data_IF_799233120217
#
_entry.id   IF_799233120217
#
_cell.length_a   1.000
_cell.length_b   1.000
_cell.length_c   1.000
_cell.angle_alpha   90.00
_cell.angle_beta   90.00
_cell.angle_gamma   90.00
#
_symmetry.space_group_name_H-M   'P 1'
#
loop_
_entity.id
_entity.type
_entity.pdbx_description
1 polymer ?
#
# COMPACT_ATOMS: atom_id res chain seq x y z
N UNK A 1 -15.55 -21.80 -22.15
CA UNK A 1 -16.14 -22.57 -21.01
C UNK A 1 -16.91 -21.03 -20.07
N UNK A 2 -17.70 -21.63 -19.59
CA UNK A 2 -18.62 -20.61 -18.66
C UNK A 2 -18.88 -20.88 -17.39
N UNK A 3 -19.09 -19.72 -16.68
CA UNK A 3 -18.79 -20.28 -14.98
C UNK A 3 -20.19 -19.62 -14.11
N UNK A 4 -20.81 -20.68 -13.64
CA UNK A 4 -22.29 -19.92 -13.17
C UNK A 4 -21.61 -19.77 -11.00
N UNK A 5 -22.11 -19.20 -10.87
CA UNK A 5 -22.23 -19.11 -9.20
C UNK A 5 -23.28 -18.88 -8.65
N UNK A 6 -24.00 -19.76 -8.23
CA UNK A 6 -25.51 -20.26 -7.59
C UNK A 6 -25.40 -19.60 -6.00
N UNK A 7 -26.70 -18.93 -5.51
CA UNK A 7 -26.51 -18.30 -4.72
C UNK A 7 -28.03 -18.24 -4.38
N UNK A 8 -28.58 -18.93 -2.66
CA UNK A 8 -29.80 -18.39 -2.47
C UNK A 8 -29.59 -17.16 -1.52
N UNK A 9 -31.13 -16.81 -1.41
CA UNK A 9 -31.06 -15.50 -0.63
C UNK A 9 -32.75 -15.34 0.11
N UNK A 10 -32.51 -14.45 1.22
CA UNK A 10 -33.72 -14.16 1.61
C UNK A 10 -34.86 -13.19 1.40
N UNK A 11 -33.98 -12.45 0.36
CA UNK A 11 -34.22 -10.91 -0.55
C UNK A 11 -34.10 -10.78 -2.02
N UNK A 12 -34.30 -11.43 -2.90
CA UNK A 12 -33.71 -11.52 -4.14
C UNK A 12 -33.82 -9.73 -4.61
N UNK A 13 -35.01 -9.79 -4.52
CA UNK A 13 -34.93 -7.57 -4.68
C UNK A 13 -33.83 -6.93 -4.62
N UNK A 14 -33.47 -7.07 -3.49
CA UNK A 14 -32.37 -6.34 -2.57
C UNK A 14 -30.86 -6.87 -3.28
N UNK A 15 -30.87 -7.89 -3.65
CA UNK A 15 -29.46 -8.37 -4.61
C UNK A 15 -29.54 -7.92 -5.94
N UNK A 16 -30.84 -8.20 -6.55
CA UNK A 16 -30.94 -7.16 -7.70
C UNK A 16 -30.40 -6.11 -7.91
N UNK A 17 -31.22 -4.78 -7.00
CA UNK A 17 -30.97 -3.89 -6.47
C UNK A 17 -29.61 -3.58 -6.44
N UNK A 18 -29.10 -4.43 -5.70
CA UNK A 18 -27.59 -4.39 -5.01
C UNK A 18 -26.42 -4.24 -6.19
N UNK A 19 -26.37 -5.32 -7.16
CA UNK A 19 -25.63 -5.70 -8.69
C UNK A 19 -25.79 -4.86 -9.25
N UNK A 20 -27.18 -4.92 -9.60
CA UNK A 20 -27.44 -3.37 -10.61
C UNK A 20 -27.07 -1.96 -10.32
N UNK A 21 -27.36 -2.01 -9.56
CA UNK A 21 -27.25 0.07 -9.25
C UNK A 21 -25.61 0.27 -8.50
N UNK A 22 -24.79 -1.19 -7.79
CA UNK A 22 -23.62 -0.62 -7.46
C UNK A 22 -22.56 -1.40 -8.44
N UNK A 23 -22.70 -2.67 -8.93
CA UNK A 23 -22.32 -3.10 -9.74
C UNK A 23 -21.92 -3.42 -11.04
N UNK A 24 -23.40 -2.86 -11.58
CA UNK A 24 -23.60 -2.07 -12.95
C UNK A 24 -23.94 -3.48 -13.80
N UNK A 25 -24.25 -4.65 -13.33
CA UNK A 25 -24.45 -5.70 -13.90
C UNK A 25 -26.11 -5.51 -14.49
N UNK A 26 -26.02 -6.86 -15.40
CA UNK A 26 -27.46 -7.00 -16.50
C UNK A 26 -28.20 -7.65 -15.57
N UNK A 27 -29.78 -8.06 -15.90
CA UNK A 27 -30.07 -8.78 -15.59
C UNK A 27 -30.16 -9.55 -17.22
N UNK A 28 -29.64 -11.33 -16.99
CA UNK A 28 -29.13 -12.30 -18.11
C UNK A 28 -30.42 -12.79 -18.32
N UNK A 29 -30.97 -13.08 -17.36
CA UNK A 29 -32.60 -14.22 -17.45
C UNK A 29 -33.19 -13.98 -15.99
N UNK A 30 -34.41 -14.47 -16.34
CA UNK A 30 -34.92 -14.36 -14.81
C UNK A 30 -36.27 -15.35 -15.04
N UNK A 31 -36.50 -16.10 -14.04
CA UNK A 31 -37.86 -17.15 -13.56
C UNK A 31 -38.51 -16.80 -12.21
N UNK A 32 -39.68 -17.25 -12.32
CA UNK A 32 -40.73 -16.88 -11.41
C UNK A 32 -41.59 -18.28 -10.64
N UNK A 33 -41.71 -18.75 -9.92
CA UNK A 33 -42.16 -20.30 -9.49
C UNK A 33 -41.87 -21.63 -9.85
N UNK A 34 -41.05 -21.34 -10.41
CA UNK A 34 -39.91 -22.62 -11.04
C UNK A 34 -40.10 -23.45 -9.60
N UNK A 35 -40.67 -24.51 -10.04
CA UNK A 35 -40.75 -25.62 -8.65
C UNK A 35 -40.91 -24.92 -7.33
N UNK A 36 -41.08 -24.01 -6.90
CA UNK A 36 -41.05 -22.95 -5.29
C UNK A 36 -39.96 -22.10 -5.81
N UNK A 37 -39.37 -21.95 -6.46
CA UNK A 37 -38.15 -20.89 -6.60
C UNK A 37 -38.46 -19.90 -7.71
N UNK A 38 -38.07 -18.44 -7.06
CA UNK A 38 -37.76 -17.47 -7.94
C UNK A 38 -36.24 -17.72 -8.20
N UNK A 39 -36.12 -16.86 -9.40
CA UNK A 39 -34.54 -16.94 -9.65
C UNK A 39 -34.47 -15.94 -10.62
N UNK A 40 -32.74 -15.36 -10.73
CA UNK A 40 -32.49 -14.04 -11.58
C UNK A 40 -30.64 -14.74 -11.70
N UNK A 41 -30.67 -14.55 -13.07
CA UNK A 41 -28.86 -14.52 -13.37
C UNK A 41 -28.60 -12.97 -13.94
N UNK A 42 -27.72 -12.28 -12.60
CA UNK A 42 -26.58 -11.25 -13.10
C UNK A 42 -25.10 -11.30 -13.82
N UNK A 43 -25.42 -10.56 -14.76
CA UNK A 43 -23.80 -10.59 -14.83
C UNK A 43 -23.08 -9.41 -16.07
N UNK A 44 -22.39 -9.25 -16.50
CA UNK A 44 -22.16 -8.65 -17.58
C UNK A 44 -22.42 -9.31 -18.91
N UNK A 45 -22.91 -9.07 -20.25
CA UNK A 45 -23.41 -9.47 -20.88
C UNK A 45 -21.92 -10.02 -21.88
N UNK A 46 -21.95 -11.63 -22.74
CA UNK A 46 -20.75 -11.99 -22.94
C UNK A 46 -19.54 -11.94 -22.50
N UNK A 47 -19.55 -12.13 -21.18
CA UNK A 47 -18.32 -12.13 -20.07
C UNK A 47 -17.72 -13.68 -19.92
N UNK A 48 -18.97 -14.35 -19.86
CA UNK A 48 -18.46 -15.85 -20.33
C UNK A 48 -18.46 -16.43 -18.23
N UNK A 49 -18.71 -15.89 -17.52
CA UNK A 49 -20.09 -15.99 -16.08
C UNK A 49 -20.79 -15.14 -15.48
N UNK A 50 -21.96 -15.63 -14.54
CA UNK A 50 -22.47 -14.81 -14.46
C UNK A 50 -23.05 -15.26 -12.70
N UNK A 51 -23.83 -14.59 -12.17
CA UNK A 51 -24.17 -14.60 -10.71
C UNK A 51 -25.82 -15.13 -11.16
N UNK A 52 -26.36 -16.23 -10.21
CA UNK A 52 -27.42 -16.85 -10.28
C UNK A 52 -27.87 -16.57 -8.65
N UNK A 53 -28.79 -15.90 -8.59
CA UNK A 53 -29.95 -15.68 -7.33
C UNK A 53 -30.90 -16.37 -7.33
N UNK A 54 -31.53 -17.11 -6.11
CA UNK A 54 -32.85 -17.76 -6.07
C UNK A 54 -32.84 -17.12 -4.64
N UNK A 55 -34.42 -17.46 -4.62
CA UNK A 55 -35.25 -17.36 -3.33
C UNK A 55 -35.94 -18.31 -3.48
N UNK A 56 -36.54 -18.83 -1.96
CA UNK A 56 -37.85 -19.68 -2.25
C UNK A 56 -38.55 -19.66 -0.70
N UNK A 57 -39.45 -20.48 -0.06
CA UNK A 57 -40.24 -20.08 1.11
C UNK A 57 -39.12 -20.80 2.34
N UNK A 58 -38.48 -21.52 2.27
CA UNK A 58 -37.54 -21.56 2.94
C UNK A 58 -36.21 -20.56 3.14
N UNK A 59 -36.24 -20.26 4.18
CA UNK A 59 -34.83 -19.17 4.40
C UNK A 59 -33.46 -19.70 3.86
N UNK A 60 -32.47 -18.89 3.22
CA UNK A 60 -30.61 -20.21 3.16
C UNK A 60 -30.38 -19.78 4.54
N UNK A 61 -29.51 -20.72 4.93
CA UNK A 61 -28.55 -20.11 6.15
C UNK A 61 -27.22 -20.40 5.59
N UNK A 62 -26.91 -19.12 5.73
CA UNK A 62 -25.20 -18.45 5.03
C UNK A 62 -24.25 -18.98 6.36
N UNK A 63 -23.42 -19.83 6.12
CA UNK A 63 -22.01 -20.19 6.39
C UNK A 63 -21.24 -19.51 5.52
N UNK A 64 -20.61 -18.54 5.85
CA UNK A 64 -19.14 -18.34 5.08
C UNK A 64 -18.44 -17.11 6.15
N UNK A 65 -16.54 -17.15 6.25
CA UNK A 65 -15.98 -16.46 6.91
C UNK A 65 -15.76 -15.22 6.16
N UNK A 66 -14.60 -14.55 6.74
CA UNK A 66 -14.17 -13.10 6.48
C UNK A 66 -13.03 -12.77 5.24
N UNK A 67 -12.60 -14.14 4.63
CA UNK A 67 -11.94 -15.11 3.47
C UNK A 67 -12.58 -15.55 2.36
N UNK A 68 -14.16 -15.61 2.75
CA UNK A 68 -14.99 -16.30 1.28
C UNK A 68 -15.11 -14.93 0.84
N UNK A 69 -14.71 -14.72 -0.31
CA UNK A 69 -14.34 -13.64 -1.33
C UNK A 69 -14.96 -13.82 -2.86
N UNK A 70 -15.72 -12.38 -3.42
CA UNK A 70 -15.57 -12.64 -4.88
C UNK A 70 -14.88 -11.22 -5.55
N UNK A 71 -14.26 -11.74 -5.70
CA UNK A 71 -12.75 -10.77 -6.05
C UNK A 71 -13.12 -10.11 -7.62
N UNK A 72 -13.59 -9.23 -7.93
CA UNK A 72 -13.30 -8.51 -9.34
C UNK A 72 -12.40 -8.01 -9.91
N UNK A 73 -11.22 -7.82 -10.72
CA UNK A 73 -10.45 -7.13 -11.60
C UNK A 73 -11.25 -6.34 -12.29
N UNK A 74 -11.12 -4.88 -11.91
CA UNK A 74 -11.86 -3.83 -12.94
C UNK A 74 -10.13 -3.59 -13.32
N UNK A 75 -10.89 -2.72 -14.72
CA UNK A 75 -9.53 -2.10 -15.85
C UNK A 75 -8.62 -0.80 -15.00
N UNK A 76 -9.81 -0.19 -14.08
CA UNK A 76 -9.09 1.10 -13.76
C UNK A 76 -9.47 1.86 -12.23
N UNK A 77 -9.08 2.08 -11.30
CA UNK A 77 -9.00 2.91 -10.16
C UNK A 77 -10.55 3.69 -10.06
N UNK A 78 -10.57 4.73 -11.66
CA UNK A 78 -11.82 5.37 -11.95
C UNK A 78 -13.05 4.22 -11.78
N UNK A 79 -12.98 2.93 -12.52
CA UNK A 79 -13.84 2.31 -12.64
C UNK A 79 -14.49 1.37 -10.64
N UNK A 80 -13.22 0.91 -10.18
CA UNK A 80 -13.22 1.08 -8.68
C UNK A 80 -13.92 2.96 -7.81
N UNK A 81 -13.67 3.73 -8.36
CA UNK A 81 -14.17 4.77 -7.36
C UNK A 81 -15.75 5.39 -7.79
N UNK A 82 -16.16 4.94 -9.55
CA UNK A 82 -17.44 4.77 -9.83
C UNK A 82 -18.03 3.33 -9.07
N UNK A 83 -17.92 2.46 -8.61
CA UNK A 83 -18.36 1.83 -8.16
C UNK A 83 -18.71 1.82 -6.92
N UNK A 84 -17.50 2.58 -5.81
CA UNK A 84 -17.38 2.68 -4.58
C UNK A 84 -18.82 3.97 -4.53
N UNK A 85 -18.62 5.11 -4.90
CA UNK A 85 -19.66 6.23 -5.13
C UNK A 85 -21.20 5.52 -5.49
N UNK A 86 -21.39 4.65 -6.12
CA UNK A 86 -22.58 4.23 -6.08
C UNK A 86 -23.27 3.65 -4.66
N UNK A 87 -21.88 2.49 -4.51
CA UNK A 87 -22.16 1.81 -3.33
C UNK A 87 -22.42 2.73 -1.95
N UNK A 88 -22.25 4.03 -2.09
CA UNK A 88 -22.01 5.17 -0.74
C UNK A 88 -23.51 5.72 -1.04
N UNK A 89 -24.46 6.10 -2.26
CA UNK A 89 -25.42 5.96 -2.43
C UNK A 89 -26.48 5.24 -1.63
N UNK A 90 -26.06 3.83 -1.95
CA UNK A 90 -26.87 2.64 -1.01
C UNK A 90 -26.30 2.69 0.23
N UNK A 91 -25.32 3.48 0.84
CA UNK A 91 -25.12 3.40 2.49
C UNK A 91 -24.42 2.11 2.98
N UNK A 92 -23.70 1.87 1.29
CA UNK A 92 -22.67 0.79 1.74
C UNK A 92 -21.38 1.02 1.58
N UNK A 93 -20.68 1.51 2.51
CA UNK A 93 -19.05 1.97 3.14
C UNK A 93 -18.10 0.91 3.07
N UNK A 94 -16.96 1.36 2.07
CA UNK A 94 -16.05 -0.24 2.61
C UNK A 94 -15.39 -0.37 4.04
N UNK A 95 -15.40 -1.69 3.90
CA UNK A 95 -14.96 -2.32 5.43
C UNK A 95 -13.49 -2.46 5.27
N UNK A 96 -12.72 -2.68 6.35
CA UNK A 96 -11.34 -3.17 6.00
C UNK A 96 -11.16 -5.08 5.69
N UNK A 97 -10.64 -5.44 5.42
CA UNK A 97 -10.39 -7.12 4.91
C UNK A 97 -9.42 -7.09 5.68
N UNK A 98 -9.72 -8.52 6.58
CA UNK A 98 -9.32 -9.48 7.51
C UNK A 98 -7.57 -9.83 6.58
N UNK A 99 -7.66 -10.42 5.18
CA UNK A 99 -6.50 -10.12 4.77
C UNK A 99 -5.49 -9.60 4.47
N UNK A 100 -4.28 -9.25 4.85
CA UNK A 100 -3.48 -7.93 4.77
C UNK A 100 -3.40 -7.75 3.39
N UNK A 101 -3.44 -9.05 2.66
CA UNK A 101 -3.16 -8.67 1.16
C UNK A 101 -4.44 -7.69 0.57
N UNK A 102 -5.84 -8.12 0.65
CA UNK A 102 -6.77 -7.22 0.62
C UNK A 102 -6.46 -5.90 1.31
N UNK A 103 -6.30 -5.94 2.31
CA UNK A 103 -6.47 -4.36 3.17
C UNK A 103 -5.26 -3.33 2.26
N UNK A 104 -4.35 -3.98 1.35
CA UNK A 104 -3.67 -3.02 0.95
C UNK A 104 -3.68 -3.10 -0.74
N UNK A 105 -4.48 -4.30 -1.48
CA UNK A 105 -4.77 -4.26 -2.67
C UNK A 105 -6.23 -4.03 -3.28
N UNK A 106 -7.10 -4.13 -2.40
CA UNK A 106 -8.39 -4.37 -2.49
C UNK A 106 -9.13 -3.56 -1.75
N UNK A 107 -10.46 -2.95 -2.37
CA UNK A 107 -11.54 -2.50 -1.60
C UNK A 107 -12.71 -3.42 -0.97
N UNK A 108 -12.91 -3.83 0.10
CA UNK A 108 -14.10 -4.80 0.27
C UNK A 108 -15.32 -3.89 0.44
N UNK A 109 -16.49 -4.70 0.14
CA UNK A 109 -17.72 -4.18 0.20
C UNK A 109 -18.42 -5.04 0.55
N UNK A 110 -19.84 -5.42 1.26
CA UNK A 110 -20.61 -6.48 1.46
C UNK A 110 -21.89 -6.31 0.90
N UNK A 111 -22.37 -7.23 0.15
CA UNK A 111 -23.52 -7.79 -0.08
C UNK A 111 -24.79 -7.36 1.09
N UNK A 112 -25.82 -7.26 0.17
CA UNK A 112 -27.68 -6.93 1.39
C UNK A 112 -27.23 -8.53 2.11
N UNK A 113 -26.92 -9.86 1.89
CA UNK A 113 -26.35 -11.40 2.62
C UNK A 113 -25.40 -11.22 3.18
N UNK A 114 -24.55 -10.48 3.32
CA UNK A 114 -23.50 -10.43 3.80
C UNK A 114 -21.91 -10.91 3.30
N UNK A 115 -22.27 -11.48 1.90
CA UNK A 115 -20.69 -11.86 0.96
C UNK A 115 -19.87 -10.68 0.84
N UNK A 116 -18.63 -10.74 1.21
CA UNK A 116 -17.52 -10.06 0.45
C UNK A 116 -17.15 -9.76 -0.88
N UNK A 117 -17.33 -8.38 -1.06
CA UNK A 117 -16.84 -8.42 -2.81
C UNK A 117 -15.59 -7.49 -2.68
N UNK A 118 -14.01 -8.18 -3.24
CA UNK A 118 -13.46 -7.42 -3.36
C UNK A 118 -13.22 -6.52 -5.02
N UNK A 119 -12.95 -5.42 -4.63
CA UNK A 119 -12.67 -4.44 -5.85
C UNK A 119 -11.33 -4.31 -6.02
N UNK A 120 -10.79 -4.75 -7.23
CA UNK A 120 -8.75 -4.48 -7.35
C UNK A 120 -8.85 -4.28 -8.68
N UNK A 121 -7.69 -4.17 -9.20
CA UNK A 121 -6.79 -3.79 -10.44
C UNK A 121 -6.61 -5.57 -10.46
N UNK A 122 -6.31 -5.71 -11.52
CA UNK A 122 -5.38 -6.86 -12.20
C UNK A 122 -4.08 -6.77 -11.92
N UNK A 123 -3.59 -7.58 -11.02
CA UNK A 123 -1.85 -7.28 -10.85
C UNK A 123 -0.80 -7.17 -11.79
N UNK A 124 -0.61 -6.49 -12.33
CA UNK A 124 0.33 -6.59 -13.46
C UNK A 124 1.72 -7.13 -12.99
N UNK A 125 1.94 -7.87 -14.41
CA UNK A 125 3.47 -8.73 -13.60
C UNK A 125 4.27 -7.79 -14.03
N UNK A 126 5.34 -7.79 -13.08
CA UNK A 126 6.41 -6.55 -13.19
C UNK A 126 7.58 -6.82 -14.68
N UNK A 127 7.44 -5.67 -14.98
CA UNK A 127 8.85 -5.80 -16.61
C UNK A 127 9.78 -5.05 -15.83
N UNK A 128 11.18 -5.70 -15.74
CA UNK A 128 12.31 -4.87 -15.48
C UNK A 128 13.49 -5.42 -16.30
N UNK A 129 14.30 -4.74 -15.96
CA UNK A 129 16.05 -5.63 -16.83
C UNK A 129 15.93 -7.03 -16.30
N UNK A 130 16.63 -7.61 -17.07
CA UNK A 130 17.02 -9.36 -16.51
C UNK A 130 17.15 -9.56 -15.35
N UNK A 131 18.43 -8.92 -14.60
CA UNK A 131 19.26 -8.89 -13.40
C UNK A 131 18.32 -8.52 -12.45
N UNK A 132 17.59 -7.53 -12.38
CA UNK A 132 16.11 -7.53 -11.36
C UNK A 132 15.65 -8.43 -11.15
N UNK A 133 14.40 -9.01 -12.61
CA UNK A 133 13.66 -10.13 -12.22
C UNK A 133 14.38 -11.25 -11.56
N UNK A 134 15.29 -11.99 -11.96
CA UNK A 134 15.98 -12.96 -11.64
C UNK A 134 15.82 -13.28 -9.75
N UNK A 135 16.15 -12.03 -9.29
CA UNK A 135 16.21 -11.96 -7.71
C UNK A 135 14.39 -11.73 -7.02
N UNK A 136 14.01 -10.97 -7.87
CA UNK A 136 12.52 -11.06 -7.35
C UNK A 136 11.90 -12.06 -7.47
N UNK A 137 11.81 -12.50 -8.68
CA UNK A 137 10.89 -14.02 -9.01
C UNK A 137 11.55 -15.03 -8.18
N UNK A 138 12.91 -15.43 -7.86
CA UNK A 138 13.19 -16.12 -6.74
C UNK A 138 12.52 -16.22 -5.36
N UNK A 139 12.08 -15.01 -5.31
CA UNK A 139 11.38 -14.33 -3.96
C UNK A 139 10.18 -14.47 -3.87
N UNK A 140 8.99 -14.99 -5.31
CA UNK A 140 8.16 -14.83 -5.45
C UNK A 140 7.63 -13.84 -5.79
N UNK A 141 7.97 -12.58 -6.24
CA UNK A 141 7.80 -11.39 -6.36
C UNK A 141 7.32 -11.02 -7.64
N UNK A 142 6.11 -10.64 -8.10
CA UNK A 142 5.64 -10.86 -9.87
C UNK A 142 4.72 -9.32 -9.44
N UNK A 143 4.43 -9.14 -8.73
CA UNK A 143 3.33 -7.58 -8.98
C UNK A 143 4.00 -6.57 -7.88
N UNK A 144 3.02 -5.52 -8.36
CA UNK A 144 3.72 -3.98 -7.42
C UNK A 144 3.30 -4.46 -6.02
N UNK A 145 2.22 -4.97 -5.41
CA UNK A 145 1.73 -4.91 -4.34
C UNK A 145 3.08 -6.16 -3.75
N UNK A 146 3.25 -6.86 -4.41
CA UNK A 146 4.40 -7.89 -3.70
C UNK A 146 5.40 -7.49 -3.50
N UNK A 147 5.95 -6.29 -4.25
CA UNK A 147 7.21 -5.99 -3.96
C UNK A 147 7.04 -5.04 -3.56
N UNK A 148 6.38 -3.83 -2.60
CA UNK A 148 6.32 -3.14 -1.54
C UNK A 148 6.40 -3.95 -0.60
N UNK A 149 5.41 -4.88 -0.30
CA UNK A 149 5.39 -5.69 0.94
C UNK A 149 6.70 -6.23 0.76
N UNK A 150 7.37 -6.96 -0.11
CA UNK A 150 8.69 -7.55 -0.04
C UNK A 150 9.99 -6.40 0.96
N UNK A 151 9.50 -5.30 -0.25
CA UNK A 151 11.07 -4.69 0.19
C UNK A 151 10.85 -3.76 1.63
N UNK A 152 9.85 -3.52 2.26
CA UNK A 152 9.26 -3.25 3.61
C UNK A 152 9.63 -3.84 4.65
N UNK A 153 9.49 -5.62 4.17
CA UNK A 153 9.99 -6.72 5.38
C UNK A 153 11.36 -6.98 5.32
N UNK A 154 11.80 -6.51 4.16
CA UNK A 154 13.65 -6.71 4.10
C UNK A 154 14.42 -5.93 5.33
N UNK A 155 14.96 -6.10 5.94
CA UNK A 155 15.81 -5.81 7.06
C UNK A 155 16.16 -4.22 7.30
N UNK A 156 16.47 -3.39 8.03
CA UNK A 156 16.88 -1.62 7.81
C UNK A 156 18.35 -2.18 7.68
N UNK A 157 19.40 -1.49 6.65
CA UNK A 157 20.31 -1.79 6.33
C UNK A 157 20.92 -0.87 5.53
N UNK A 158 22.27 -0.50 5.72
CA UNK A 158 23.22 0.32 4.28
C UNK A 158 23.35 -0.66 3.78
N UNK A 159 23.58 -0.47 2.35
CA UNK A 159 23.88 -1.12 0.92
C UNK A 159 25.34 -0.63 0.98
N UNK A 160 26.24 -1.73 0.41
CA UNK A 160 27.49 -1.30 -0.04
C UNK A 160 28.05 0.20 -1.00
N UNK A 161 27.14 0.27 -1.36
CA UNK A 161 26.76 1.77 -2.58
C UNK A 161 25.72 2.12 -1.94
N UNK A 162 25.30 3.30 -2.12
CA UNK A 162 24.41 4.24 -2.24
C UNK A 162 23.60 4.53 -3.30
N UNK A 163 24.34 4.60 -4.36
CA UNK A 163 24.36 4.66 -5.42
C UNK A 163 23.20 3.81 -6.49
N UNK A 164 23.39 2.25 -5.94
CA UNK A 164 23.28 1.22 -6.59
C UNK A 164 21.85 0.65 -5.37
N UNK A 165 20.57 1.14 -6.39
CA UNK A 165 19.61 0.57 -5.60
C UNK A 165 18.88 -1.17 -5.50
N UNK A 166 20.04 -1.49 -6.51
CA UNK A 166 19.53 -3.08 -7.00
C UNK A 166 20.17 -4.01 -6.25
N UNK A 167 21.14 -3.45 -5.28
CA UNK A 167 21.97 -3.98 -3.81
C UNK A 167 21.13 -3.88 -2.88
N UNK A 168 19.83 -3.35 -2.58
CA UNK A 168 18.75 -4.09 -2.01
C UNK A 168 18.20 -5.70 -2.53
N UNK A 169 17.98 -5.75 -3.30
CA UNK A 169 17.73 -7.88 -4.04
C UNK A 169 19.02 -8.22 -3.70
N UNK A 170 20.04 -7.88 -3.77
CA UNK A 170 21.58 -8.47 -4.04
C UNK A 170 21.77 -8.92 -2.04
N UNK A 171 22.08 -7.87 -0.97
CA UNK A 171 22.42 -7.67 0.08
C UNK A 171 21.38 -8.34 0.70
N UNK A 172 19.77 -8.00 0.48
CA UNK A 172 18.48 -8.22 1.54
C UNK A 172 18.70 -7.28 2.38
N UNK A 173 18.82 -6.08 2.42
CA UNK A 173 18.59 -5.36 3.13
C UNK A 173 18.85 -3.66 2.51
N UNK A 174 17.97 -2.96 3.38
CA UNK A 174 18.33 -1.53 2.83
C UNK A 174 17.73 -0.49 3.53
N UNK A 175 17.87 0.94 3.30
CA UNK A 175 17.69 2.44 4.32
C UNK A 175 16.41 2.66 3.49
N UNK A 176 15.41 3.41 4.17
CA UNK A 176 14.82 4.61 3.70
C UNK A 176 14.57 5.40 1.70
N UNK A 177 15.97 5.18 1.79
CA UNK A 177 16.31 5.66 0.81
C UNK A 177 16.64 4.77 -0.59
N UNK A 178 17.32 3.65 0.03
CA UNK A 178 17.62 2.71 -1.24
C UNK A 178 16.36 1.90 -1.27
N UNK A 179 15.23 1.25 -0.27
CA UNK A 179 14.02 0.50 -0.84
C UNK A 179 13.22 1.76 -1.48
N UNK A 180 12.58 2.83 -0.92
CA UNK A 180 11.87 3.13 -2.07
C UNK A 180 12.27 3.98 -3.42
N UNK A 181 13.94 4.03 -3.71
CA UNK A 181 14.76 4.61 -5.03
C UNK A 181 14.11 3.11 -5.97
N UNK A 182 14.35 1.97 -4.96
CA UNK A 182 14.24 0.79 -6.08
C UNK A 182 12.84 0.56 -6.24
N UNK A 183 11.79 0.49 -5.55
CA UNK A 183 10.37 0.77 -5.84
C UNK A 183 10.17 1.42 -7.16
N UNK A 184 10.35 2.93 -7.06
CA UNK A 184 10.37 3.73 -8.14
C UNK A 184 11.09 3.65 -9.28
N UNK A 185 12.41 2.98 -9.46
CA UNK A 185 13.12 2.44 -10.74
C UNK A 185 11.93 1.56 -11.25
N UNK A 186 11.58 0.51 -10.53
CA UNK A 186 10.29 -0.33 -11.01
C UNK A 186 9.44 0.07 -11.47
N UNK A 187 8.66 0.80 -10.67
CA UNK A 187 7.66 1.71 -10.83
C UNK A 187 7.72 2.19 -12.50
N UNK A 188 8.61 3.19 -12.46
CA UNK A 188 8.87 3.73 -13.86
C UNK A 188 9.24 2.46 -15.01
N UNK A 189 10.01 1.60 -14.31
CA UNK A 189 9.92 0.47 -15.84
C UNK A 189 8.71 -0.08 -15.91
N UNK A 190 7.68 0.01 -15.63
CA UNK A 190 6.44 -0.79 -15.70
C UNK A 190 5.19 0.18 -15.89
N UNK A 191 5.68 1.54 -16.52
CA UNK A 191 4.86 2.67 -16.41
C UNK A 191 3.43 2.96 -15.49
N UNK A 192 3.90 2.62 -14.13
CA UNK A 192 2.88 2.28 -13.02
C UNK A 192 3.13 3.54 -12.59
N UNK A 193 1.92 4.46 -12.50
CA UNK A 193 1.37 6.01 -12.76
C UNK A 193 1.42 6.60 -11.04
N UNK A 194 1.42 7.65 -10.65
CA UNK A 194 0.77 8.42 -9.43
C UNK A 194 2.11 7.68 -8.71
N UNK A 195 3.33 7.51 -9.04
CA UNK A 195 4.47 7.01 -7.94
C UNK A 195 5.29 8.53 -7.75
N UNK A 196 5.31 8.70 -7.09
CA UNK A 196 6.52 9.58 -6.84
C UNK A 196 7.28 9.54 -5.61
N UNK A 197 8.56 9.79 -5.72
CA UNK A 197 9.59 9.55 -4.71
C UNK A 197 9.67 11.02 -3.96
N UNK A 198 9.07 10.99 -2.34
CA UNK A 198 9.82 12.08 -1.68
C UNK A 198 10.85 12.19 -0.93
N UNK A 199 11.58 13.06 -0.71
CA UNK A 199 12.90 13.48 0.28
C UNK A 199 11.77 14.80 1.01
N UNK A 200 12.46 14.48 2.38
CA UNK A 200 11.80 15.48 3.43
C UNK A 200 12.94 15.63 4.80
N UNK A 201 13.03 16.52 5.07
CA UNK A 201 13.68 16.89 6.37
C UNK A 201 12.10 16.69 7.55
N UNK A 202 12.06 15.90 8.55
CA UNK A 202 11.62 16.15 9.75
C UNK A 202 12.16 16.21 10.98
N UNK A 203 11.38 16.10 12.20
CA UNK A 203 12.04 16.89 13.18
C UNK A 203 12.26 15.44 14.00
N UNK A 204 13.13 14.40 13.87
CA UNK A 204 13.28 13.26 14.53
C UNK A 204 13.50 13.33 15.78
N UNK A 205 12.48 12.54 16.94
CA UNK A 205 12.43 13.01 17.94
C UNK A 205 12.18 10.99 18.72
N UNK A 206 12.47 10.91 20.07
CA UNK A 206 11.75 9.56 20.63
C UNK A 206 10.19 9.46 20.19
N UNK A 207 9.43 10.12 20.33
CA UNK A 207 8.23 10.30 20.36
C UNK A 207 7.42 9.62 18.66
N UNK A 208 8.55 10.60 17.24
CA UNK A 208 7.98 9.36 16.34
C UNK A 208 8.97 8.77 15.92
N UNK A 209 10.26 8.42 16.56
CA UNK A 209 11.41 7.57 15.91
C UNK A 209 11.71 6.76 16.88
N UNK A 210 10.38 5.49 17.43
CA UNK A 210 11.28 4.58 18.19
C UNK A 210 12.65 3.60 18.18
N UNK A 211 13.51 3.63 19.06
CA UNK A 211 14.23 2.85 18.83
C UNK A 211 15.66 3.67 18.91
N UNK A 212 15.33 5.34 19.15
CA UNK A 212 16.38 6.11 19.00
C UNK A 212 17.59 5.99 20.15
N UNK A 213 16.55 5.15 21.52
CA UNK A 213 17.32 5.39 22.97
C UNK A 213 17.14 6.73 23.52
N UNK A 214 18.17 7.18 24.33
CA UNK A 214 18.59 8.67 25.06
C UNK A 214 19.52 9.04 24.25
N UNK A 215 20.04 8.98 22.72
CA UNK A 215 20.90 9.59 22.68
C UNK A 215 20.68 11.10 22.25
N UNK A 216 19.37 11.80 21.94
CA UNK A 216 18.77 13.04 22.08
C UNK A 216 18.81 14.04 23.30
N UNK A 217 18.20 13.01 24.52
CA UNK A 217 18.03 13.50 25.37
C UNK A 217 19.39 13.96 26.65
N UNK A 218 20.72 13.07 26.06
CA UNK A 218 22.46 12.94 26.68
C UNK A 218 22.79 14.29 25.92
N UNK A 219 22.76 14.20 24.95
CA UNK A 219 22.77 15.83 24.39
C UNK A 219 22.16 17.16 24.47
N UNK A 220 20.99 17.23 25.24
CA UNK A 220 20.21 17.70 25.53
C UNK A 220 19.27 18.59 24.11
N UNK A 221 19.42 17.89 23.40
CA UNK A 221 18.48 18.24 22.02
C UNK A 221 16.81 17.43 22.16
N UNK A 222 15.86 18.55 21.52
CA UNK A 222 14.90 18.07 21.75
C UNK A 222 14.26 17.20 20.16
N UNK A 223 15.07 17.64 19.36
CA UNK A 223 15.11 16.81 17.96
C UNK A 223 16.43 17.39 17.21
N UNK A 224 16.32 15.83 16.20
CA UNK A 224 17.46 16.40 15.41
C UNK A 224 16.83 16.33 13.76
N UNK A 225 16.68 17.32 12.84
CA UNK A 225 16.75 16.89 11.55
C UNK A 225 17.07 16.32 10.66
N UNK A 226 16.44 14.71 10.73
CA UNK A 226 17.11 13.84 9.96
C UNK A 226 16.09 13.81 8.39
N UNK A 227 16.86 13.47 7.50
CA UNK A 227 16.37 13.40 5.99
C UNK A 227 16.02 11.71 5.93
N UNK A 228 14.16 11.78 5.36
CA UNK A 228 13.73 10.20 5.08
C UNK A 228 13.02 10.34 3.56
N UNK A 229 13.05 9.71 2.76
CA UNK A 229 12.09 9.49 1.50
C UNK A 229 11.29 8.75 2.00
N UNK A 230 10.81 8.35 1.57
CA UNK A 230 8.78 7.59 1.15
C UNK A 230 7.99 8.10 -0.28
N UNK A 231 7.86 6.97 -0.34
CA UNK A 231 6.64 6.92 -1.83
C UNK A 231 5.70 7.52 -1.46
N UNK A 232 5.05 8.61 -2.27
CA UNK A 232 3.60 8.85 -2.71
C UNK A 232 2.44 8.37 -3.64
N UNK A 233 1.71 7.16 -3.53
CA UNK A 233 1.25 6.81 -4.18
C UNK A 233 -0.28 7.34 -4.28
N UNK A 234 -0.35 7.68 -5.90
CA UNK A 234 -1.71 8.39 -6.25
C UNK A 234 -2.32 9.50 -4.95
N UNK A 235 -1.65 10.10 -4.56
CA UNK A 235 -1.70 11.13 -3.38
C UNK A 235 -1.65 10.57 -2.17
N UNK A 236 -1.74 9.45 -1.59
CA UNK A 236 -1.07 8.52 -0.95
C UNK A 236 0.01 8.60 -0.34
N UNK A 237 1.14 8.88 0.57
CA UNK A 237 2.09 8.63 1.43
C UNK A 237 2.37 7.10 2.02
N UNK A 238 3.03 6.53 1.76
CA UNK A 238 3.60 5.45 1.98
C UNK A 238 4.96 5.34 2.40
N UNK A 239 5.12 4.77 3.57
CA UNK A 239 6.71 4.41 4.09
C UNK A 239 7.10 3.06 4.26
N UNK A 240 7.92 2.48 3.17
CA UNK A 240 8.17 0.80 3.17
C UNK A 240 9.27 0.61 3.37
N UNK A 241 9.68 1.44 4.58
CA UNK A 241 11.43 1.74 5.57
C UNK A 241 11.61 0.24 5.87
N UNK A 242 10.39 0.42 6.78
CA UNK A 242 10.69 -1.44 7.76
C UNK A 242 8.63 -1.42 7.91
N UNK A 243 8.80 -2.99 8.35
CA UNK A 243 7.48 -3.54 9.06
C UNK A 243 6.24 -2.35 9.45
N UNK A 244 7.45 -2.22 10.51
CA UNK A 244 6.53 -1.00 11.80
C UNK A 244 6.35 0.15 10.97
N UNK A 245 6.83 0.83 9.83
CA UNK A 245 7.21 1.89 9.40
C UNK A 245 5.77 2.58 9.04
N UNK A 246 5.13 4.09 9.58
CA UNK A 246 3.58 4.62 9.21
C UNK A 246 4.71 5.83 9.21
N UNK A 247 3.94 6.54 7.91
CA UNK A 247 4.01 7.89 7.71
C UNK A 247 3.00 9.04 8.52
N UNK A 248 1.96 8.45 9.16
CA UNK A 248 1.79 9.23 10.27
C UNK A 248 2.46 9.61 11.43
N UNK A 249 3.52 8.66 11.97
CA UNK A 249 4.13 9.22 12.97
C UNK A 249 4.72 10.69 13.03
N UNK A 250 4.76 10.38 11.64
CA UNK A 250 6.48 11.93 11.39
C UNK A 250 5.32 12.84 10.90
N UNK A 251 4.55 12.92 10.45
CA UNK A 251 3.71 13.78 9.45
C UNK A 251 3.38 15.20 10.32
N UNK A 252 3.53 15.33 11.12
CA UNK A 252 3.10 16.82 11.55
C UNK A 252 4.78 17.30 11.89
N UNK A 253 5.64 16.44 12.06
CA UNK A 253 7.21 17.02 12.06
C UNK A 253 7.93 17.35 11.04
N UNK A 254 7.37 17.01 9.88
CA UNK A 254 8.22 17.11 8.64
C UNK A 254 8.09 18.98 8.56
N UNK A 255 9.41 19.77 8.11
CA UNK A 255 9.84 20.50 7.89
C UNK A 255 9.56 21.00 6.36
N UNK A 256 10.23 20.56 5.49
CA UNK A 256 10.04 20.05 4.25
C UNK A 256 10.08 19.23 3.49
N UNK A 257 8.96 19.11 2.72
CA UNK A 257 9.22 17.57 1.58
C UNK A 257 9.22 18.03 0.38
N UNK A 258 10.00 17.48 -0.83
CA UNK A 258 9.69 18.02 -2.44
C UNK A 258 10.29 16.32 -2.76
N UNK A 259 9.51 16.58 -4.40
CA UNK A 259 9.89 15.06 -4.89
C UNK A 259 11.78 15.37 -5.69
N UNK A 260 12.04 14.05 -5.41
CA UNK A 260 13.52 13.82 -5.98
C UNK A 260 13.15 12.33 -6.97
N UNK A 261 14.06 12.17 -7.63
CA UNK A 261 14.74 10.84 -8.68
C UNK A 261 15.63 9.82 -8.06
N UNK A 262 15.14 8.59 -8.25
CA UNK A 262 16.42 8.08 -7.69
C UNK A 262 17.83 7.97 -7.53
N UNK A 263 18.69 8.55 -8.61
CA UNK A 263 19.94 8.63 -8.53
C UNK A 263 19.81 9.75 -7.67
N UNK A 264 19.16 10.76 -6.50
CA UNK A 264 19.14 11.61 -6.14
C UNK A 264 19.31 10.99 -4.30
N UNK A 265 18.99 9.78 -4.43
CA UNK A 265 18.89 9.30 -2.75
C UNK A 265 20.25 9.18 -2.59
N UNK A 266 21.28 9.01 -3.39
CA UNK A 266 22.60 9.02 -3.21
C UNK A 266 23.05 10.45 -2.32
N UNK A 267 24.01 10.82 -3.18
CA UNK A 267 25.25 11.76 -3.00
C UNK A 267 24.25 13.06 -2.61
N UNK A 268 23.42 13.09 -3.26
CA UNK A 268 22.54 14.63 -3.45
C UNK A 268 21.67 14.31 -1.83
N UNK A 269 21.25 13.50 -1.39
CA UNK A 269 20.27 13.43 -0.15
C UNK A 269 21.59 13.99 0.50
N UNK A 270 22.47 13.26 0.84
CA UNK A 270 23.73 13.29 1.81
C UNK A 270 24.26 14.98 2.04
N UNK A 271 24.40 15.52 0.36
CA UNK A 271 24.65 16.77 0.67
C UNK A 271 23.18 17.76 0.89
N UNK A 272 22.35 17.93 0.37
CA UNK A 272 21.20 18.41 1.18
C UNK A 272 20.98 18.73 2.27
N UNK A 273 21.25 17.24 3.10
CA UNK A 273 20.94 17.05 4.67
C UNK A 273 22.21 17.53 5.45
N UNK A 274 23.56 17.49 4.92
CA UNK A 274 24.56 18.50 5.47
C UNK A 274 24.30 20.02 5.73
N UNK A 275 23.71 20.36 3.85
CA UNK A 275 23.53 22.06 4.33
C UNK A 275 22.88 21.88 5.30
N UNK A 276 21.34 21.41 5.24
CA UNK A 276 20.17 21.97 6.55
C UNK A 276 20.92 21.81 7.31
N UNK A 277 21.51 20.85 8.58
CA UNK A 277 21.78 20.72 9.11
C UNK A 277 23.10 22.22 9.70
N UNK A 278 23.82 22.33 9.14
CA UNK A 278 24.36 23.55 9.06
C UNK A 278 23.59 24.21 8.94
N UNK A 279 22.46 25.05 8.22
CA UNK A 279 21.59 26.10 8.47
C UNK A 279 20.78 25.86 9.80
N UNK A 280 20.20 24.55 10.22
CA UNK A 280 19.87 24.58 11.05
C UNK A 280 20.52 25.00 12.69
N UNK A 281 21.68 24.50 13.09
CA UNK A 281 22.20 24.99 13.84
C UNK A 281 23.06 26.10 14.04
N UNK A 282 22.56 27.12 13.24
CA UNK A 282 22.64 28.42 12.72
C UNK A 282 21.60 29.10 13.50
N UNK A 283 20.43 28.81 12.39
CA UNK A 283 19.21 29.37 13.42
C UNK A 283 18.14 29.24 14.13
N UNK A 284 18.86 28.00 15.14
CA UNK A 284 18.61 27.33 15.82
C UNK A 284 19.17 27.90 17.55
N UNK A 285 20.91 28.10 17.18
CA UNK A 285 22.14 28.12 18.30
C UNK A 285 22.12 27.25 18.93
N UNK A 286 22.27 26.09 17.98
CA UNK A 286 22.60 24.86 18.95
C UNK A 286 23.75 25.04 19.14
N UNK A 287 24.50 24.66 20.56
CA UNK A 287 25.85 24.32 20.85
C UNK A 287 26.92 23.85 20.68
N UNK A 288 26.53 23.23 19.37
CA UNK A 288 27.58 21.83 18.94
C UNK A 288 27.64 22.36 17.70
N UNK A 289 28.48 21.79 17.29
CA UNK A 289 29.10 22.63 15.59
C UNK A 289 28.47 21.51 14.76
N UNK A 290 28.75 20.78 13.65
CA UNK A 290 28.07 20.32 12.40
C UNK A 290 28.87 19.24 12.34
N UNK A 291 30.10 18.63 12.85
CA UNK A 291 30.84 17.18 12.80
C UNK A 291 30.27 16.81 14.66
N UNK A 292 30.06 17.33 15.27
CA UNK A 292 29.53 16.96 16.25
C UNK A 292 27.83 16.71 16.10
N UNK A 293 27.02 17.51 16.27
CA UNK A 293 25.78 16.92 15.12
C UNK A 293 25.97 15.71 14.52
N UNK A 294 26.48 15.85 13.83
CA UNK A 294 27.10 14.50 12.00
C UNK A 294 27.57 13.44 13.00
N UNK A 295 27.37 13.11 14.26
CA UNK A 295 28.09 12.27 14.95
C UNK A 295 27.13 11.76 15.48
N UNK A 296 26.44 12.77 16.20
CA UNK A 296 24.91 12.93 17.17
C UNK A 296 24.26 11.42 16.45
N UNK A 297 23.66 12.29 15.03
CA UNK A 297 23.31 11.48 14.10
C UNK A 297 23.31 10.32 13.71
N UNK A 298 25.14 9.94 13.38
CA UNK A 298 25.59 8.68 13.27
C UNK A 298 24.93 7.86 14.01
N UNK A 299 25.05 8.08 15.37
CA UNK A 299 24.84 7.12 16.33
C UNK A 299 22.97 6.88 16.71
N UNK A 300 22.56 7.94 16.14
CA UNK A 300 20.92 7.73 16.00
C UNK A 300 20.92 6.28 15.13
N UNK A 301 21.16 6.82 14.19
CA UNK A 301 20.96 5.66 12.86
C UNK A 301 21.87 4.72 13.37
N UNK A 302 22.48 4.20 14.02
CA UNK A 302 23.22 3.01 14.45
C UNK A 302 22.54 2.23 14.93
N UNK A 303 21.44 3.09 16.27
CA UNK A 303 20.96 2.62 17.35
C UNK A 303 19.28 2.02 16.48
N UNK A 304 19.42 2.63 15.58
CA UNK A 304 17.75 2.18 14.81
C UNK A 304 18.29 0.89 13.74
N UNK A 305 19.68 0.77 13.57
CA UNK A 305 19.90 -0.44 12.72
C UNK A 305 19.93 -1.92 13.31
N UNK A 306 20.75 -1.11 14.74
CA UNK A 306 20.61 -2.48 15.79
C UNK A 306 20.25 -2.13 17.01
N UNK A 307 18.74 -2.04 17.11
CA UNK A 307 18.12 -2.15 18.28
C UNK A 307 18.38 -2.94 19.13
N UNK A 308 19.48 -2.14 20.43
CA UNK A 308 19.09 -2.85 21.93
C UNK A 308 18.62 -3.66 22.24
N UNK A 309 18.39 -4.90 22.42
CA UNK A 309 17.17 -5.27 23.21
C UNK A 309 16.74 -5.14 24.81
#
# INVERSE_FOLDING_TARGET
MNLRIARHTENLDKLVHFYQSVMGFHTLSQFLNHDGYDGVMLGIPNSGWHLEFTQSRRPPIHNFDEDDLLVFYVHSVEEINAILKDAALQHIFPQESKNPYWLLNGNQIVDPDGYRIILSIMPRLLKTPADMIYNLEKQGVSTWGQLLSYLRHLPYGRNSSRNEPNLVLVENCGTCSSKHALAKIIADANSISGVRLILSMYKMNSSNTPGLGDILSQHALEYLPEAHCYLEINGKAIDITTATSDYHTFKNDIIIAFEIVPEQCGEYKVKYHQKFLKQWILDNQIPYDFEEIWSIREQCIQNLANPKN
#
